data_IF_930870209197
#
_entry.id   IF_930870209197
#
_cell.length_a   1.000
_cell.length_b   1.000
_cell.length_c   1.000
_cell.angle_alpha   90.00
_cell.angle_beta   90.00
_cell.angle_gamma   90.00
#
_symmetry.space_group_name_H-M   'P 1'
#
loop_
_entity.id
_entity.type
_entity.pdbx_description
1 polymer ?
#
# COMPACT_ATOMS: atom_id res chain seq x y z
N UNK A 1 -8.20 -15.80 1.82
CA UNK A 1 -6.90 -15.51 1.51
C UNK A 1 -6.63 -13.85 1.49
N UNK A 2 -7.12 -13.13 2.75
CA UNK A 2 -6.89 -12.04 2.96
C UNK A 2 -5.32 -11.64 2.12
N UNK A 3 -4.76 -11.68 2.90
CA UNK A 3 -3.34 -11.74 3.29
C UNK A 3 -2.48 -11.79 1.69
N UNK A 4 -3.08 -12.35 1.02
CA UNK A 4 -2.18 -12.99 -0.39
C UNK A 4 -2.95 -11.95 -1.67
N UNK A 5 -3.85 -11.21 -0.84
CA UNK A 5 -4.58 -10.24 -2.23
C UNK A 5 -3.81 -9.05 -1.75
N UNK A 6 -3.47 -8.94 -0.60
CA UNK A 6 -2.45 -7.95 0.21
C UNK A 6 -1.28 -7.96 -0.36
N UNK A 7 -0.65 -9.16 -0.76
CA UNK A 7 1.01 -8.98 -1.27
C UNK A 7 0.30 -8.85 -2.93
N UNK A 8 -0.12 -9.65 -3.59
CA UNK A 8 -0.22 -9.04 -4.81
C UNK A 8 -0.77 -7.95 -5.07
N UNK A 9 -1.60 -7.06 -4.58
CA UNK A 9 -1.49 -5.37 -4.29
C UNK A 9 -0.21 -4.64 -4.41
N UNK A 10 0.52 -5.38 -3.18
CA UNK A 10 2.10 -4.74 -2.70
C UNK A 10 2.67 -4.86 -4.26
N UNK A 11 2.81 -6.31 -4.63
CA UNK A 11 3.57 -6.27 -5.84
C UNK A 11 3.34 -5.50 -7.00
N UNK A 12 1.90 -5.56 -7.52
CA UNK A 12 1.17 -4.88 -8.11
C UNK A 12 1.75 -2.90 -8.02
N UNK A 13 2.47 -2.39 -6.69
CA UNK A 13 2.29 -0.84 -6.18
C UNK A 13 3.77 -0.82 -6.76
N UNK A 14 4.61 -1.61 -6.36
CA UNK A 14 6.34 -1.82 -6.72
C UNK A 14 6.15 -1.90 -8.40
N UNK A 15 5.57 -2.81 -8.62
CA UNK A 15 6.10 -2.58 -10.16
C UNK A 15 5.44 -1.15 -10.96
N UNK A 16 4.28 -0.97 -10.82
CA UNK A 16 3.91 0.35 -10.96
C UNK A 16 5.00 1.84 -10.61
N UNK A 17 5.67 1.44 -9.87
CA UNK A 17 6.86 2.46 -8.55
C UNK A 17 7.80 2.36 -9.90
N UNK A 18 8.09 1.06 -10.30
CA UNK A 18 9.84 0.58 -10.91
C UNK A 18 9.29 1.26 -12.82
N UNK A 19 8.31 1.07 -13.07
CA UNK A 19 8.04 1.09 -14.26
C UNK A 19 7.63 2.95 -14.47
N UNK A 20 7.52 3.59 -13.29
CA UNK A 20 7.36 5.30 -13.84
C UNK A 20 8.21 5.69 -13.31
N UNK A 21 9.13 6.71 -14.15
CA UNK A 21 9.87 7.56 -13.97
C UNK A 21 9.89 8.59 -12.69
N UNK A 22 9.62 8.23 -11.71
CA UNK A 22 8.79 9.04 -10.85
C UNK A 22 9.98 9.71 -9.59
N UNK A 23 9.64 10.84 -9.03
CA UNK A 23 10.64 11.19 -8.11
C UNK A 23 10.23 11.59 -6.95
N UNK A 24 8.66 11.23 -7.33
CA UNK A 24 8.27 11.69 -5.66
C UNK A 24 7.75 10.48 -5.04
N UNK A 25 8.18 9.14 -5.29
CA UNK A 25 7.36 7.79 -4.97
C UNK A 25 8.20 7.58 -3.54
N UNK A 26 8.93 7.94 -2.89
CA UNK A 26 9.55 7.42 -1.42
C UNK A 26 9.18 7.14 -0.86
N UNK A 27 7.73 8.07 -0.53
CA UNK A 27 7.02 7.86 0.76
C UNK A 27 6.38 6.44 0.38
N UNK A 28 5.46 5.64 -0.77
CA UNK A 28 5.15 4.89 -1.23
C UNK A 28 6.02 3.38 -0.87
N UNK A 29 6.64 4.23 -1.23
CA UNK A 29 7.62 2.98 -1.40
C UNK A 29 7.66 2.66 0.04
N UNK A 30 8.23 3.36 0.94
CA UNK A 30 8.26 3.15 2.67
C UNK A 30 7.29 2.38 3.10
N UNK A 31 5.62 3.11 2.89
CA UNK A 31 4.74 2.55 3.21
C UNK A 31 4.20 0.61 2.81
N UNK A 32 4.99 0.86 1.62
CA UNK A 32 5.08 -0.49 1.02
C UNK A 32 5.58 -1.85 1.67
N UNK A 33 7.13 -0.99 1.70
CA UNK A 33 8.15 -1.93 2.62
C UNK A 33 7.50 -1.78 4.33
N UNK A 34 7.23 -0.86 4.88
CA UNK A 34 6.31 -0.94 6.18
C UNK A 34 5.07 -1.86 6.34
N UNK A 35 3.94 -1.64 5.32
CA UNK A 35 3.16 -3.24 4.99
C UNK A 35 3.77 -4.56 4.93
N UNK A 36 4.58 -4.67 4.10
CA UNK A 36 5.46 -6.04 3.79
C UNK A 36 5.84 -6.55 5.62
N UNK A 37 6.49 -5.69 6.13
CA UNK A 37 7.26 -6.00 7.06
C UNK A 37 6.28 -6.27 8.57
N UNK A 38 4.92 -5.59 8.71
CA UNK A 38 3.92 -5.98 9.35
C UNK A 38 3.58 -7.48 8.86
N UNK A 39 3.29 -7.72 7.60
CA UNK A 39 2.64 -8.64 7.49
C UNK A 39 3.65 -10.43 7.07
N UNK A 40 4.78 -10.09 7.29
CA UNK A 40 5.37 -10.88 7.60
C UNK A 40 6.10 -11.10 9.20
N UNK A 41 6.01 -10.17 9.65
CA UNK A 41 6.18 -10.83 11.65
C UNK A 41 5.52 -10.00 12.35
N UNK A 42 4.14 -9.10 12.02
CA UNK A 42 3.22 -8.97 13.29
C UNK A 42 1.81 -9.65 12.79
N UNK A 43 1.22 -9.64 14.31
CA UNK A 43 -0.24 -10.32 14.00
C UNK A 43 -0.71 -9.02 13.87
N UNK A 44 -1.91 -9.32 13.53
CA UNK A 44 -3.09 -8.16 12.47
C UNK A 44 -3.35 -6.62 13.63
N UNK A 45 -3.52 -7.51 14.83
CA UNK A 45 -3.94 -6.66 16.12
C UNK A 45 -2.92 -5.82 16.42
N UNK A 46 -1.57 -6.16 15.79
CA UNK A 46 -0.41 -4.81 16.32
C UNK A 46 -0.11 -3.91 15.07
N UNK A 47 -1.38 -4.15 13.71
CA UNK A 47 -0.72 -3.26 12.91
C UNK A 47 -1.08 -1.74 12.96
N UNK A 48 -1.05 -0.96 12.67
CA UNK A 48 -0.52 0.62 13.00
C UNK A 48 -1.83 1.35 11.85
N UNK A 49 -2.75 2.02 12.96
CA UNK A 49 -3.58 2.59 12.30
C UNK A 49 -3.44 3.85 11.97
N UNK A 50 -2.48 4.47 12.00
CA UNK A 50 -1.77 5.51 11.31
C UNK A 50 -1.30 5.38 9.76
N UNK A 51 -1.12 3.54 9.61
CA UNK A 51 -0.26 3.60 8.51
C UNK A 51 -1.88 3.77 7.35
N UNK A 52 -2.73 2.99 8.05
CA UNK A 52 -3.95 2.99 7.23
C UNK A 52 -4.22 4.63 6.39
N UNK A 53 -4.43 5.28 7.40
CA UNK A 53 -4.31 6.89 7.69
C UNK A 53 -3.41 7.31 6.37
N UNK A 54 -2.12 6.97 6.75
CA UNK A 54 -1.23 7.59 5.81
C UNK A 54 -1.28 7.06 4.18
N UNK A 55 -1.98 5.37 4.56
CA UNK A 55 -2.20 5.28 2.47
C UNK A 55 -3.22 6.24 1.67
N UNK A 56 -4.43 6.10 3.21
CA UNK A 56 -5.32 6.73 2.55
C UNK A 56 -4.63 8.14 1.60
N UNK A 57 -4.41 9.24 2.34
CA UNK A 57 -3.44 10.51 2.03
C UNK A 57 -2.83 9.85 0.80
N UNK A 58 -2.18 9.04 0.76
CA UNK A 58 -1.06 8.84 -0.48
C UNK A 58 -2.05 8.45 -1.72
N UNK A 59 -2.90 7.74 -1.54
CA UNK A 59 -4.01 7.34 -3.17
C UNK A 59 -5.05 8.92 -3.45
N UNK A 60 -5.32 9.73 -2.23
CA UNK A 60 -5.39 11.46 -2.91
C UNK A 60 -4.60 11.98 -3.75
N UNK A 61 -3.15 11.92 -3.08
CA UNK A 61 -2.05 12.71 -3.57
C UNK A 61 -1.89 11.70 -5.09
N UNK A 62 -1.40 10.70 -5.39
CA UNK A 62 -1.28 9.94 -6.62
C UNK A 62 -2.56 10.17 -7.65
N UNK A 63 -3.95 10.24 -7.10
CA UNK A 63 -5.44 9.95 -8.04
C UNK A 63 -5.17 11.16 -9.11
N UNK A 64 -4.54 12.25 -8.90
CA UNK A 64 -4.75 13.11 -9.93
C UNK A 64 -3.43 12.77 -10.77
N UNK A 65 -2.15 12.66 -10.52
CA UNK A 65 -0.99 12.54 -10.98
C UNK A 65 -0.59 10.79 -11.34
N UNK A 66 -0.98 9.55 -10.53
CA UNK A 66 -0.41 8.56 -11.34
C UNK A 66 -1.54 7.63 -11.07
N UNK A 67 -2.43 7.74 -11.47
CA UNK A 67 -3.80 6.60 -11.69
C UNK A 67 -3.29 5.19 -11.62
N UNK A 68 -2.25 4.50 -12.03
CA UNK A 68 -1.88 3.21 -11.98
C UNK A 68 -1.46 2.96 -10.30
N UNK A 69 -0.69 3.98 -9.37
CA UNK A 69 -0.31 4.40 -8.13
C UNK A 69 -1.41 3.98 -7.16
N UNK A 70 -2.37 5.00 -7.45
CA UNK A 70 -3.10 5.24 -6.92
C UNK A 70 -4.38 3.87 -6.98
N UNK A 71 -4.60 3.46 -7.99
CA UNK A 71 -5.56 2.26 -8.09
C UNK A 71 -4.94 1.09 -7.36
N UNK A 72 -3.79 0.94 -7.46
CA UNK A 72 -2.44 -0.36 -6.45
C UNK A 72 -2.64 0.19 -5.01
N UNK A 73 -2.50 1.21 -4.34
CA UNK A 73 -2.65 1.99 -3.37
C UNK A 73 -4.16 1.42 -2.63
N UNK A 74 -5.37 1.65 -3.65
CA UNK A 74 -6.54 1.59 -3.01
C UNK A 74 -6.88 -0.03 -2.76
N UNK A 75 -6.12 -0.84 -3.49
CA UNK A 75 -6.53 -2.08 -3.59
C UNK A 75 -5.91 -2.57 -2.09
N UNK A 76 -4.55 -2.13 -2.04
CA UNK A 76 -4.14 -2.54 -0.47
C UNK A 76 -4.59 -1.96 0.70
N UNK A 77 -5.32 -0.70 0.75
CA UNK A 77 -6.27 -0.59 1.46
C UNK A 77 -7.76 -1.40 1.85
N UNK A 78 -8.09 -1.57 0.69
CA UNK A 78 -9.44 -2.37 0.90
C UNK A 78 -8.86 -4.24 0.97
N UNK A 79 -7.83 -4.18 0.73
CA UNK A 79 -7.21 -5.50 1.37
C UNK A 79 -7.11 -5.53 3.16
N UNK A 80 -6.38 -4.58 3.27
CA UNK A 80 -5.91 -4.24 4.96
C UNK A 80 -7.21 -4.28 5.60
N UNK A 81 -8.45 -3.61 5.05
CA UNK A 81 -9.85 -3.79 5.81
C UNK A 81 -10.31 -5.41 6.03
N UNK A 82 -10.21 -5.56 4.46
CA UNK A 82 -10.52 -7.01 4.63
C UNK A 82 -10.08 -7.80 5.65
N UNK A 83 -9.14 -7.58 6.12
CA UNK A 83 -8.20 -8.48 6.91
C UNK A 83 -8.59 -8.06 8.45
N UNK A 84 -9.82 -6.84 8.48
CA UNK A 84 -9.75 -6.13 9.87
C UNK A 84 -8.86 -5.40 10.63
N UNK A 85 -7.62 -4.60 9.52
CA UNK A 85 -7.49 -3.44 10.44
C UNK A 85 -8.14 -2.39 9.92
#
# INVERSE_FOLDING_TARGET
MPKQTLKNALSELKESIESDDLKDTTQVEDLAERIEHQLEYKDVSDWDEDLITELEQQVIEFEEQHPMISGALKSIVNALQSIGV
#
